data_IF_310142928423
#
_entry.id   IF_310142928423
#
_cell.length_a   1.000
_cell.length_b   1.000
_cell.length_c   1.000
_cell.angle_alpha   90.00
_cell.angle_beta   90.00
_cell.angle_gamma   90.00
#
_symmetry.space_group_name_H-M   'P 1'
#
loop_
_entity.id
_entity.type
_entity.pdbx_description
1 polymer ?
#
# COMPACT_ATOMS: atom_id res chain seq x y z
N UNK A 1 -0.85 84.39 -18.71
CA UNK A 1 -2.26 83.60 -18.61
C UNK A 1 -1.98 82.16 -19.64
N UNK A 2 -1.14 81.65 -18.50
CA UNK A 2 -0.94 80.38 -18.37
C UNK A 2 -2.19 79.06 -18.75
N UNK A 3 -1.56 78.59 -19.03
CA UNK A 3 -1.92 77.14 -19.05
C UNK A 3 -1.79 76.43 -18.03
N UNK A 4 -2.98 75.48 -17.30
CA UNK A 4 -2.85 74.83 -15.89
C UNK A 4 -3.00 73.05 -16.94
N UNK A 5 -2.88 72.40 -16.94
CA UNK A 5 -3.07 71.03 -16.79
C UNK A 5 -3.46 70.39 -15.55
N UNK A 6 -4.41 69.35 -15.61
CA UNK A 6 -4.64 68.26 -15.06
C UNK A 6 -4.42 66.99 -15.48
N UNK A 7 -4.02 66.20 -15.19
CA UNK A 7 -3.38 64.68 -15.25
C UNK A 7 -4.62 63.51 -15.67
N UNK A 8 -4.58 62.28 -16.37
CA UNK A 8 -4.87 61.57 -16.50
C UNK A 8 -3.86 60.79 -15.88
N UNK A 9 -4.20 60.07 -14.81
CA UNK A 9 -3.52 58.75 -13.53
C UNK A 9 -4.12 57.72 -14.04
N UNK A 10 -3.42 57.24 -15.53
CA UNK A 10 -3.51 55.67 -15.33
C UNK A 10 -2.53 55.40 -14.13
N UNK A 11 -3.04 54.30 -13.52
CA UNK A 11 -2.35 53.68 -12.16
C UNK A 11 -2.03 52.34 -12.80
N UNK A 12 -0.70 52.80 -13.34
CA UNK A 12 0.27 51.43 -13.31
C UNK A 12 0.23 50.59 -12.35
N UNK A 13 -0.41 49.51 -12.48
CA UNK A 13 -0.36 48.17 -11.88
C UNK A 13 1.35 47.51 -12.17
N UNK A 14 2.32 48.39 -11.61
CA UNK A 14 4.00 48.06 -11.91
C UNK A 14 4.12 46.65 -10.03
N UNK A 15 4.49 45.56 -10.81
CA UNK A 15 5.00 44.27 -9.86
C UNK A 15 5.50 45.04 -8.31
N UNK A 16 4.55 44.66 -7.82
CA UNK A 16 4.78 44.61 -6.49
C UNK A 16 5.48 43.11 -6.26
N UNK A 17 7.20 43.18 -6.39
CA UNK A 17 7.95 42.66 -5.92
C UNK A 17 7.89 41.96 -4.57
N UNK A 18 6.84 41.33 -3.86
CA UNK A 18 6.50 41.13 -2.23
C UNK A 18 7.77 40.06 -2.34
N UNK A 19 8.36 40.66 -1.30
CA UNK A 19 10.06 40.17 -0.87
C UNK A 19 9.36 38.60 -0.48
N UNK A 20 10.31 37.18 -0.89
CA UNK A 20 10.22 35.88 -0.49
C UNK A 20 10.70 36.30 1.27
N UNK A 21 9.40 36.32 2.00
CA UNK A 21 9.50 36.10 3.43
C UNK A 21 8.45 35.22 4.34
N UNK A 22 8.97 33.86 4.67
CA UNK A 22 7.90 33.17 5.61
C UNK A 22 6.79 32.02 4.70
N UNK A 23 7.16 31.01 4.27
CA UNK A 23 6.27 30.07 4.04
C UNK A 23 5.45 29.81 5.11
N UNK A 24 3.95 29.93 5.01
CA UNK A 24 3.14 29.45 6.17
C UNK A 24 2.03 29.12 5.32
N UNK A 25 2.09 27.76 5.24
CA UNK A 25 1.00 26.20 4.59
C UNK A 25 0.20 25.68 5.86
N UNK A 26 -0.16 26.23 6.68
CA UNK A 26 -1.48 25.70 7.24
C UNK A 26 -2.51 25.52 7.16
N UNK A 27 -3.22 25.01 7.07
CA UNK A 27 -4.97 25.74 7.41
C UNK A 27 -5.13 26.86 8.91
N UNK A 28 -4.17 27.49 9.75
CA UNK A 28 -4.63 28.58 9.94
C UNK A 28 -4.24 29.42 8.98
N UNK A 29 -3.14 29.54 8.87
CA UNK A 29 -2.96 31.21 8.08
C UNK A 29 -3.74 30.78 6.96
N UNK A 30 -4.65 30.53 6.30
CA UNK A 30 -5.46 30.02 4.98
C UNK A 30 -6.59 30.95 5.93
N UNK A 31 -6.90 30.04 6.87
CA UNK A 31 -8.12 30.59 7.56
C UNK A 31 -7.83 31.97 8.42
N UNK A 32 -7.03 32.76 8.53
CA UNK A 32 -6.66 34.21 8.86
C UNK A 32 -6.61 34.91 7.81
N UNK A 33 -6.06 34.49 7.03
CA UNK A 33 -6.17 35.17 5.66
C UNK A 33 -7.58 35.47 4.99
N UNK A 34 -8.60 34.23 4.92
CA UNK A 34 -9.58 34.30 5.01
C UNK A 34 -10.88 35.43 5.73
N UNK A 35 -10.34 35.11 6.91
CA UNK A 35 -11.14 36.19 8.16
C UNK A 35 -10.69 37.81 7.30
N UNK A 36 -9.09 37.38 7.23
CA UNK A 36 -9.01 39.39 7.08
C UNK A 36 -9.49 39.69 5.66
N UNK A 37 -9.41 38.94 4.30
CA UNK A 37 -10.08 39.20 3.16
C UNK A 37 -11.63 39.10 2.78
N UNK A 38 -12.19 38.28 3.82
CA UNK A 38 -13.43 38.59 4.08
C UNK A 38 -14.17 40.10 3.97
N UNK A 39 -13.61 40.58 5.07
CA UNK A 39 -13.52 42.21 5.59
C UNK A 39 -13.54 43.19 4.40
N UNK A 40 -12.63 42.50 3.48
CA UNK A 40 -12.50 43.22 1.98
C UNK A 40 -13.83 43.74 1.14
N UNK A 41 -14.82 42.39 0.98
CA UNK A 41 -15.97 42.50 0.48
C UNK A 41 -17.21 43.37 0.51
N UNK A 42 -17.53 43.89 -0.40
CA UNK A 42 -18.62 44.73 -0.57
C UNK A 42 -19.92 44.34 0.68
N UNK A 43 -20.70 45.58 1.20
CA UNK A 43 -21.65 45.51 2.47
C UNK A 43 -22.78 44.14 1.71
N UNK A 44 -23.44 44.43 0.29
CA UNK A 44 -24.46 43.52 -0.27
C UNK A 44 -23.85 42.51 -0.37
N UNK A 45 -23.01 42.13 -0.61
CA UNK A 45 -22.13 40.90 -1.26
C UNK A 45 -21.19 40.40 -0.82
N UNK A 46 -21.12 39.12 0.37
CA UNK A 46 -20.48 38.89 1.52
C UNK A 46 -19.88 37.53 1.07
N UNK A 47 -18.81 37.16 1.37
CA UNK A 47 -18.21 35.86 1.72
C UNK A 47 -18.51 35.27 2.55
N UNK A 48 -18.66 33.91 2.79
CA UNK A 48 -19.10 33.18 3.72
C UNK A 48 -18.19 31.53 3.54
N UNK A 49 -17.69 31.13 4.60
CA UNK A 49 -17.19 29.82 4.30
C UNK A 49 -17.25 28.41 5.62
N UNK A 50 -18.19 27.77 4.41
CA UNK A 50 -19.00 26.76 5.22
C UNK A 50 -18.02 25.43 5.15
N UNK A 51 -18.37 24.81 6.24
CA UNK A 51 -17.80 23.32 6.45
C UNK A 51 -16.66 23.41 6.28
N UNK A 52 -16.06 24.42 7.10
CA UNK A 52 -14.46 25.15 7.49
C UNK A 52 -13.33 24.78 5.76
N UNK A 53 -14.32 24.76 4.84
CA UNK A 53 -13.33 24.76 3.43
C UNK A 53 -14.39 25.03 2.19
N UNK A 54 -15.51 25.11 2.32
CA UNK A 54 -15.97 26.00 1.18
C UNK A 54 -16.46 27.44 1.28
N UNK A 55 -16.23 28.06 -0.20
CA UNK A 55 -16.25 29.74 0.10
C UNK A 55 -17.61 29.98 -0.46
N UNK A 56 -18.51 30.47 -0.21
CA UNK A 56 -19.71 30.45 -0.62
C UNK A 56 -19.89 32.22 -0.55
N UNK A 57 -20.38 32.25 -1.67
CA UNK A 57 -21.05 34.12 -2.04
C UNK A 57 -22.13 33.90 -1.43
N UNK A 58 -22.24 35.15 -0.91
CA UNK A 58 -24.14 35.51 -0.53
C UNK A 58 -24.38 36.61 -0.51
N UNK A 59 -25.48 37.30 -1.43
CA UNK A 59 -26.24 38.66 -1.91
C UNK A 59 -27.40 38.10 -2.01
N UNK A 60 -28.55 39.22 -2.20
CA UNK A 60 -29.73 39.59 -2.13
C UNK A 60 -30.07 39.51 -4.41
N UNK A 61 -31.05 38.05 -4.36
CA UNK A 61 -31.25 38.05 -5.17
C UNK A 61 -32.35 39.38 -5.99
N UNK A 62 -31.52 40.17 -6.99
CA UNK A 62 -32.60 41.31 -7.28
C UNK A 62 -34.03 41.18 -7.92
N UNK A 63 -34.10 39.94 -8.35
CA UNK A 63 -35.44 39.17 -9.14
C UNK A 63 -36.49 38.71 -7.91
N UNK A 64 -35.75 38.04 -7.17
CA UNK A 64 -36.48 37.33 -5.96
C UNK A 64 -36.41 38.31 -4.87
N UNK A 65 -36.12 39.33 -4.52
CA UNK A 65 -36.12 39.75 -3.22
C UNK A 65 -35.11 38.85 -2.18
N UNK A 66 -34.80 37.96 -2.36
CA UNK A 66 -34.11 36.59 -1.26
C UNK A 66 -32.92 36.67 -1.65
N UNK A 67 -32.32 36.21 -0.32
CA UNK A 67 -31.09 35.53 0.17
C UNK A 67 -30.66 34.78 -0.72
N UNK A 68 -30.09 34.69 -1.38
CA UNK A 68 -29.30 33.74 -2.50
C UNK A 68 -27.61 33.12 -1.79
N UNK A 69 -27.51 31.90 -1.34
CA UNK A 69 -26.10 31.64 -1.23
C UNK A 69 -25.94 30.74 -2.13
N UNK A 70 -24.54 30.85 -3.12
CA UNK A 70 -23.82 29.83 -3.59
C UNK A 70 -22.39 30.20 -3.90
N UNK A 71 -21.90 28.81 -4.37
CA UNK A 71 -21.03 28.03 -4.33
C UNK A 71 -19.94 29.20 -5.20
N UNK A 72 -18.86 29.83 -4.48
CA UNK A 72 -17.68 30.88 -5.43
C UNK A 72 -16.99 29.66 -6.51
N UNK A 73 -17.48 28.27 -6.42
CA UNK A 73 -16.39 27.88 -7.04
C UNK A 73 -14.63 27.53 -7.05
N UNK A 74 -14.35 28.44 -6.09
CA UNK A 74 -12.76 28.56 -5.77
C UNK A 74 -12.32 27.47 -4.57
N UNK A 75 -11.10 27.16 -4.77
CA UNK A 75 -10.76 26.10 -3.77
C UNK A 75 -10.22 27.14 -2.37
N UNK A 76 -10.47 26.40 -1.21
CA UNK A 76 -9.66 27.42 -0.24
C UNK A 76 -8.43 27.41 0.14
N UNK A 77 -7.86 27.79 -0.61
CA UNK A 77 -6.36 28.44 -0.84
C UNK A 77 -6.31 30.22 -1.00
N UNK A 78 -4.93 30.39 -0.70
CA UNK A 78 -4.60 31.94 -0.75
C UNK A 78 -5.05 32.62 -2.39
N UNK A 79 -4.94 31.84 -3.24
CA UNK A 79 -5.51 32.43 -4.47
C UNK A 79 -6.64 32.02 -4.49
N UNK A 80 -7.50 30.93 -4.20
CA UNK A 80 -9.18 31.24 -4.65
C UNK A 80 -9.87 31.83 -3.40
N UNK A 81 -9.19 32.63 -2.22
CA UNK A 81 -9.83 33.27 -1.44
C UNK A 81 -9.73 34.65 -1.97
N UNK A 82 -8.82 35.27 -2.68
CA UNK A 82 -8.61 36.42 -3.61
C UNK A 82 -9.57 36.49 -4.50
N UNK A 83 -9.64 35.46 -4.93
CA UNK A 83 -10.41 35.71 -6.55
C UNK A 83 -11.66 35.42 -5.97
N UNK A 84 -12.46 34.72 -5.58
CA UNK A 84 -13.36 34.62 -4.31
C UNK A 84 -14.22 36.34 -4.27
N UNK A 85 -13.67 36.87 -3.44
CA UNK A 85 -13.42 37.87 -2.63
C UNK A 85 -13.22 39.59 -4.31
N UNK A 86 -12.87 38.69 -5.13
CA UNK A 86 -13.08 39.73 -6.51
C UNK A 86 -14.26 38.90 -7.05
N UNK A 87 -15.02 38.41 -7.01
CA UNK A 87 -16.39 37.99 -7.80
C UNK A 87 -17.37 38.56 -6.74
N UNK A 88 -17.13 38.69 -5.69
CA UNK A 88 -17.82 39.37 -4.70
C UNK A 88 -18.04 40.88 -5.51
N UNK A 89 -17.00 41.61 -5.45
CA UNK A 89 -16.49 42.99 -6.17
C UNK A 89 -17.60 43.07 -7.51
N UNK A 90 -17.41 41.92 -8.16
CA UNK A 90 -17.98 41.76 -9.95
C UNK A 90 -19.51 41.75 -9.72
N UNK A 91 -19.64 41.17 -8.59
CA UNK A 91 -21.57 40.64 -8.29
C UNK A 91 -21.96 42.32 -7.56
N UNK A 92 -21.20 42.97 -6.86
CA UNK A 92 -21.56 44.40 -6.39
C UNK A 92 -21.84 45.23 -7.47
N UNK A 93 -21.03 45.18 -8.14
CA UNK A 93 -20.69 46.32 -9.67
C UNK A 93 -21.54 45.79 -10.40
N UNK A 94 -22.09 44.54 -11.04
CA UNK A 94 -23.39 44.60 -11.56
C UNK A 94 -24.68 44.45 -10.94
N UNK A 95 -24.69 44.51 -9.86
CA UNK A 95 -25.91 44.74 -9.13
C UNK A 95 -26.44 46.16 -9.19
N UNK A 96 -25.30 46.89 -9.16
CA UNK A 96 -25.20 48.49 -9.21
C UNK A 96 -25.42 48.65 -10.50
N UNK A 97 -25.01 48.05 -11.92
CA UNK A 97 -24.91 49.14 -13.08
C UNK A 97 -25.84 48.28 -14.18
N UNK A 98 -27.08 47.19 -13.83
CA UNK A 98 -28.24 46.26 -14.57
C UNK A 98 -29.48 47.60 -14.30
N UNK A 99 -30.38 47.92 -15.22
CA UNK A 99 -31.32 48.62 -14.75
C UNK A 99 -32.31 47.76 -14.98
N UNK A 100 -32.48 46.74 -15.07
CA UNK A 100 -33.41 45.55 -15.16
C UNK A 100 -32.80 44.03 -14.80
N UNK A 101 -33.33 43.26 -13.98
CA UNK A 101 -33.14 41.92 -13.13
C UNK A 101 -32.92 40.92 -13.84
N UNK A 102 -33.29 40.90 -15.33
CA UNK A 102 -33.62 39.63 -15.79
C UNK A 102 -31.70 39.65 -16.77
N UNK A 103 -31.68 41.16 -16.77
CA UNK A 103 -30.05 41.18 -17.40
C UNK A 103 -29.41 41.05 -16.69
N UNK A 104 -29.13 41.21 -15.14
CA UNK A 104 -28.12 40.27 -14.23
C UNK A 104 -28.14 38.81 -13.91
N UNK A 105 -28.96 38.24 -14.45
CA UNK A 105 -29.09 36.73 -14.16
C UNK A 105 -28.56 36.29 -15.60
N UNK A 106 -28.42 37.04 -16.46
CA UNK A 106 -28.09 36.55 -17.87
C UNK A 106 -26.63 36.33 -17.73
N UNK A 107 -25.94 37.81 -16.92
CA UNK A 107 -25.04 38.20 -16.69
C UNK A 107 -24.31 37.03 -15.66
N UNK A 108 -24.98 37.16 -14.71
CA UNK A 108 -24.45 36.48 -13.58
C UNK A 108 -24.43 34.76 -13.82
N UNK A 109 -25.45 33.69 -15.09
CA UNK A 109 -25.23 32.80 -15.50
C UNK A 109 -24.07 32.85 -16.53
N UNK A 110 -23.67 33.98 -17.28
CA UNK A 110 -22.55 33.66 -17.98
C UNK A 110 -21.00 33.96 -17.82
N UNK A 111 -21.39 34.68 -16.57
CA UNK A 111 -19.70 35.73 -15.97
C UNK A 111 -18.84 35.14 -14.81
N UNK A 112 -20.46 34.71 -14.26
CA UNK A 112 -19.59 34.48 -12.46
C UNK A 112 -19.74 32.82 -12.81
N UNK A 113 -21.47 32.13 -12.89
CA UNK A 113 -21.44 30.97 -13.04
C UNK A 113 -20.57 29.99 -14.16
N UNK A 114 -20.29 30.86 -15.50
CA UNK A 114 -19.95 29.75 -16.28
C UNK A 114 -18.18 29.89 -15.78
N UNK A 115 -17.37 30.96 -15.75
CA UNK A 115 -16.12 30.86 -15.06
C UNK A 115 -16.19 29.94 -14.14
N UNK A 116 -17.38 29.32 -13.06
CA UNK A 116 -16.80 27.96 -12.45
C UNK A 116 -17.10 26.62 -13.31
N UNK A 117 -17.52 26.85 -14.56
CA UNK A 117 -17.58 25.60 -15.44
C UNK A 117 -16.06 26.00 -16.38
N UNK A 118 -15.84 27.16 -16.76
CA UNK A 118 -14.34 27.09 -17.18
C UNK A 118 -13.46 26.68 -16.87
N UNK A 119 -13.09 26.19 -15.77
CA UNK A 119 -12.14 25.79 -14.70
C UNK A 119 -11.96 24.36 -15.17
N UNK A 120 -12.89 23.74 -15.75
CA UNK A 120 -12.74 22.24 -15.91
C UNK A 120 -12.60 22.37 -17.03
N UNK A 121 -10.60 22.77 -17.51
CA UNK A 121 -9.98 22.48 -19.28
C UNK A 121 -10.91 21.05 -19.31
N UNK A 122 -11.46 20.53 -20.68
CA UNK A 122 -11.87 19.50 -21.45
C UNK A 122 -10.75 18.61 -21.19
N UNK A 123 -10.39 17.81 -20.19
CA UNK A 123 -8.99 17.01 -20.38
C UNK A 123 -9.78 15.64 -21.24
N UNK A 124 -8.32 15.66 -22.33
CA UNK A 124 -8.83 13.97 -23.36
C UNK A 124 -7.98 12.75 -22.03
N UNK A 125 -8.28 11.46 -22.44
CA UNK A 125 -7.70 10.76 -21.50
C UNK A 125 -6.68 11.03 -21.49
N UNK A 126 -5.45 11.35 -22.40
CA UNK A 126 -3.86 11.02 -22.46
C UNK A 126 -3.65 12.00 -20.78
N UNK A 127 -4.60 12.86 -21.01
CA UNK A 127 -3.95 14.22 -20.22
C UNK A 127 -4.65 13.70 -18.58
N UNK A 128 -5.43 12.64 -18.80
CA UNK A 128 -5.71 12.19 -17.61
C UNK A 128 -4.95 11.34 -17.17
N UNK A 129 -4.66 10.65 -18.01
CA UNK A 129 -4.01 9.31 -17.70
C UNK A 129 -2.11 9.76 -17.28
N UNK A 130 -1.99 10.86 -17.33
CA UNK A 130 -0.82 11.90 -17.66
C UNK A 130 -0.59 12.22 -15.98
N UNK A 131 -1.73 12.90 -15.33
CA UNK A 131 -2.16 13.66 -14.26
C UNK A 131 -1.63 12.50 -13.45
N UNK A 132 -2.82 11.25 -13.14
CA UNK A 132 -3.10 10.17 -12.87
C UNK A 132 -1.39 9.64 -12.50
N UNK A 133 -0.38 9.51 -13.68
CA UNK A 133 1.04 8.90 -13.19
C UNK A 133 1.86 9.95 -12.47
N UNK A 134 1.74 10.72 -12.66
CA UNK A 134 2.24 12.27 -12.70
C UNK A 134 2.30 11.89 -11.02
N UNK A 135 0.88 12.09 -10.47
CA UNK A 135 0.66 11.70 -8.76
C UNK A 135 1.01 10.24 -8.38
N UNK A 136 1.39 9.53 -9.24
CA UNK A 136 1.40 8.05 -8.69
C UNK A 136 3.24 8.02 -8.26
N UNK A 137 3.44 8.32 -9.46
CA UNK A 137 5.21 8.52 -9.04
C UNK A 137 5.72 9.72 -8.30
N UNK A 138 5.17 10.94 -8.39
CA UNK A 138 5.25 11.82 -7.38
C UNK A 138 5.27 11.46 -5.71
N UNK A 139 4.70 10.12 -5.63
CA UNK A 139 3.77 10.17 -4.23
C UNK A 139 5.16 8.57 -3.89
N UNK A 140 4.54 7.96 -2.40
CA UNK A 140 5.70 7.03 -1.91
C UNK A 140 4.93 5.84 -1.84
N UNK A 141 6.05 4.90 -1.86
CA UNK A 141 5.40 3.59 -1.66
C UNK A 141 4.79 3.19 -0.28
N UNK A 142 3.60 2.95 -0.31
CA UNK A 142 2.54 2.25 0.93
C UNK A 142 3.25 2.08 2.38
N UNK A 143 4.26 0.73 2.04
CA UNK A 143 5.02 0.21 2.89
C UNK A 143 6.38 0.72 3.16
N UNK A 144 7.02 0.84 2.23
CA UNK A 144 8.35 1.13 2.56
C UNK A 144 8.55 2.66 2.84
N UNK A 145 7.87 3.29 2.53
CA UNK A 145 7.63 5.11 2.45
C UNK A 145 8.98 5.63 1.58
N UNK A 146 10.03 4.86 0.82
CA UNK A 146 10.75 5.21 -0.07
C UNK A 146 10.02 5.98 -1.12
N UNK A 147 10.48 7.50 -1.71
CA UNK A 147 9.68 7.91 -3.17
C UNK A 147 9.95 6.61 -4.16
N UNK A 148 8.75 6.90 -4.86
CA UNK A 148 8.53 6.21 -6.31
C UNK A 148 9.58 6.48 -7.07
N UNK A 149 9.81 5.60 -8.05
CA UNK A 149 10.86 6.42 -9.50
C UNK A 149 10.33 5.04 -10.63
N UNK A 150 10.43 6.16 -12.05
CA UNK A 150 10.41 5.67 -13.38
C UNK A 150 11.57 4.84 -13.43
N UNK A 151 12.88 4.95 -12.80
CA UNK A 151 13.76 4.26 -13.05
C UNK A 151 13.92 2.79 -12.02
N UNK A 152 12.69 2.91 -11.25
CA UNK A 152 12.56 1.52 -10.67
C UNK A 152 11.73 0.59 -11.41
N UNK A 153 12.15 -0.74 -11.51
CA UNK A 153 11.35 -1.52 -12.29
C UNK A 153 10.02 -2.46 -11.94
N UNK A 154 10.29 -2.17 -10.48
CA UNK A 154 8.94 -2.21 -9.48
C UNK A 154 7.99 -1.36 -9.55
N UNK A 155 8.45 -0.18 -9.49
CA UNK A 155 7.26 0.60 -9.51
C UNK A 155 6.50 0.75 -10.85
N UNK A 156 7.50 0.77 -12.30
CA UNK A 156 6.43 1.09 -13.36
C UNK A 156 6.05 -0.38 -13.53
N UNK A 157 6.61 -1.74 -13.18
CA UNK A 157 5.28 -2.83 -12.60
C UNK A 157 4.33 -2.64 -12.63
N UNK A 158 4.57 -1.82 -10.89
CA UNK A 158 3.33 -1.85 -10.34
C UNK A 158 1.67 -0.62 -10.95
N UNK A 159 2.40 0.08 -11.45
CA UNK A 159 1.69 1.38 -12.07
C UNK A 159 1.48 0.42 -13.66
N UNK A 160 1.87 -0.10 -14.27
CA UNK A 160 1.41 -0.75 -15.36
C UNK A 160 0.26 -2.08 -15.17
N UNK A 161 0.20 -2.68 -14.24
CA UNK A 161 0.06 -3.97 -13.66
C UNK A 161 -1.50 -3.47 -13.36
N UNK A 162 -1.34 -2.24 -12.71
CA UNK A 162 -2.61 -1.45 -11.87
C UNK A 162 -3.48 -0.57 -12.75
N UNK A 163 -2.69 0.56 -12.88
CA UNK A 163 -3.74 1.91 -14.44
C UNK A 163 -3.12 1.21 -15.57
N UNK A 164 -1.96 0.92 -15.83
CA UNK A 164 -1.58 0.65 -16.79
C UNK A 164 -2.75 -0.38 -17.72
N UNK A 165 -3.23 -0.95 -17.33
CA UNK A 165 -3.88 -2.50 -17.80
C UNK A 165 -5.35 -1.65 -17.85
N UNK A 166 -6.03 -0.63 -17.15
CA UNK A 166 -7.07 -0.10 -17.05
C UNK A 166 -7.00 0.58 -18.57
N UNK A 167 -6.12 1.78 -18.79
CA UNK A 167 -5.73 2.83 -19.77
C UNK A 167 -5.99 1.75 -21.06
N UNK A 168 -5.42 0.93 -21.18
CA UNK A 168 -5.16 0.75 -22.51
C UNK A 168 -7.00 -0.13 -23.65
N UNK A 169 -7.84 0.10 -21.94
CA UNK A 169 -9.22 -0.33 -22.27
C UNK A 169 -9.78 0.44 -22.72
N UNK A 170 -9.35 1.88 -23.27
CA UNK A 170 -9.43 2.84 -23.70
C UNK A 170 -9.15 3.08 -25.16
N UNK A 171 -9.69 3.11 -26.04
CA UNK A 171 -9.18 2.83 -27.82
C UNK A 171 -8.65 4.40 -28.46
N UNK A 172 -9.08 5.23 -28.00
CA UNK A 172 -8.71 6.93 -28.28
C UNK A 172 -8.42 7.65 -26.95
N UNK A 173 -6.96 8.03 -26.41
CA UNK A 173 -6.54 8.66 -26.03
C UNK A 173 -6.61 10.01 -25.95
N UNK A 174 -6.92 10.70 -27.33
CA UNK A 174 -6.77 11.93 -27.82
C UNK A 174 -8.18 12.67 -27.57
N UNK A 175 -9.46 11.17 -27.76
CA UNK A 175 -10.80 11.62 -26.88
C UNK A 175 -11.10 11.93 -25.49
N UNK A 176 -12.28 12.94 -25.27
CA UNK A 176 -12.73 13.07 -24.24
C UNK A 176 -13.39 12.22 -23.98
N UNK A 177 -13.07 12.13 -22.16
CA UNK A 177 -14.11 10.63 -21.62
C UNK A 177 -15.34 10.91 -22.03
N UNK A 178 -16.20 9.94 -22.29
CA UNK A 178 -17.93 9.58 -22.22
C UNK A 178 -18.05 8.68 -21.47
N UNK A 179 -19.45 8.80 -21.79
CA UNK A 179 -20.20 7.65 -20.38
C UNK A 179 -20.42 6.39 -21.63
N UNK A 180 -20.58 6.63 -23.50
CA UNK A 180 -20.61 5.39 -23.91
C UNK A 180 -18.98 4.74 -24.00
N UNK A 181 -17.98 5.17 -23.92
CA UNK A 181 -17.01 4.17 -23.39
C UNK A 181 -16.93 3.97 -21.94
N UNK A 182 -17.24 4.64 -20.96
CA UNK A 182 -17.43 3.60 -19.51
C UNK A 182 -17.68 2.40 -19.60
N UNK A 183 -19.20 2.90 -20.51
CA UNK A 183 -19.99 1.82 -20.77
C UNK A 183 -19.31 0.29 -21.24
N UNK A 184 -18.84 0.98 -22.14
CA UNK A 184 -17.89 -0.25 -23.42
C UNK A 184 -16.74 -0.87 -22.58
N UNK A 185 -15.96 0.06 -21.77
CA UNK A 185 -15.30 -0.66 -20.61
C UNK A 185 -15.34 -1.49 -19.57
N UNK A 186 -16.93 -1.14 -19.22
CA UNK A 186 -17.30 -2.09 -17.83
C UNK A 186 -18.07 -3.38 -18.33
N UNK A 187 -18.94 -3.39 -19.83
CA UNK A 187 -19.37 -4.55 -20.46
C UNK A 187 -18.39 -5.83 -20.44
N UNK A 188 -16.33 -4.98 -20.93
CA UNK A 188 -15.69 -5.88 -21.15
C UNK A 188 -15.04 -6.82 -19.66
N UNK A 189 -15.56 -5.81 -18.56
CA UNK A 189 -14.94 -6.53 -17.72
C UNK A 189 -15.60 -7.99 -16.86
N UNK A 190 -15.10 -8.92 -16.21
CA UNK A 190 -15.79 -10.00 -15.63
C UNK A 190 -15.95 -9.41 -14.12
N UNK A 191 -17.35 -8.74 -14.06
CA UNK A 191 -17.41 -8.17 -12.72
C UNK A 191 -17.38 -9.73 -11.69
N UNK A 192 -17.52 -9.00 -10.46
CA UNK A 192 -16.85 -9.87 -9.47
C UNK A 192 -15.73 -10.64 -9.12
N UNK A 193 -14.97 -10.48 -10.05
CA UNK A 193 -13.64 -10.45 -10.32
C UNK A 193 -12.42 -9.76 -9.43
N UNK A 194 -11.23 -9.55 -8.96
CA UNK A 194 -10.78 -8.57 -8.38
C UNK A 194 -9.75 -7.52 -9.25
N UNK A 195 -9.73 -8.10 -10.73
CA UNK A 195 -9.84 -7.03 -11.99
C UNK A 195 -10.86 -6.33 -11.97
N UNK A 196 -11.75 -6.35 -11.89
CA UNK A 196 -13.44 -5.75 -12.01
C UNK A 196 -13.28 -4.50 -10.57
N UNK A 197 -12.59 -5.15 -9.61
CA UNK A 197 -12.52 -4.26 -8.32
C UNK A 197 -11.25 -2.96 -8.69
N UNK A 198 -10.24 -3.74 -8.86
CA UNK A 198 -9.37 -2.62 -8.73
C UNK A 198 -9.02 -1.67 -10.33
N UNK A 199 -9.84 -2.39 -11.81
CA UNK A 199 -10.55 -0.95 -12.30
C UNK A 199 -11.68 -0.27 -12.16
N UNK A 200 -12.69 -0.70 -11.56
CA UNK A 200 -13.79 0.30 -11.14
C UNK A 200 -13.36 1.52 -9.99
N UNK A 201 -11.92 0.99 -8.92
CA UNK A 201 -11.43 2.10 -8.37
C UNK A 201 -10.53 3.13 -9.42
N UNK A 202 -9.90 2.69 -10.20
CA UNK A 202 -9.35 3.49 -11.69
C UNK A 202 -10.14 4.71 -12.59
N UNK A 203 -10.92 3.67 -12.99
CA UNK A 203 -12.23 4.22 -13.42
C UNK A 203 -13.11 5.84 -12.62
N UNK A 204 -13.34 5.36 -11.30
CA UNK A 204 -13.43 6.84 -10.22
C UNK A 204 -12.86 7.26 -10.70
N UNK A 205 -11.33 7.55 -10.76
CA UNK A 205 -10.43 8.59 -10.34
C UNK A 205 -10.21 9.18 -12.17
N UNK A 206 -10.75 8.32 -12.82
CA UNK A 206 -10.40 8.76 -14.39
C UNK A 206 -11.63 9.91 -14.53
N UNK A 207 -13.07 9.63 -13.87
CA UNK A 207 -14.37 10.03 -13.69
C UNK A 207 -13.96 11.46 -12.71
N UNK A 208 -13.46 11.30 -11.80
CA UNK A 208 -13.46 12.34 -10.77
C UNK A 208 -12.23 14.09 -11.63
N UNK A 209 -11.35 13.39 -12.74
CA UNK A 209 -11.01 14.23 -13.30
C UNK A 209 -11.41 14.95 -14.57
N UNK A 210 -12.33 14.33 -15.12
CA UNK A 210 -13.30 14.35 -16.70
C UNK A 210 -14.23 15.70 -16.50
N UNK A 211 -14.46 16.07 -17.45
CA UNK A 211 -15.72 17.36 -17.87
C UNK A 211 -16.60 16.56 -17.23
N UNK A 212 -17.39 15.14 -17.39
CA UNK A 212 -18.39 14.66 -17.34
C UNK A 212 -18.52 14.03 -15.87
N UNK A 213 -17.67 14.37 -15.07
CA UNK A 213 -17.34 13.74 -13.75
C UNK A 213 -18.29 13.74 -12.56
N UNK A 214 -19.60 14.21 -12.96
CA UNK A 214 -21.04 13.88 -12.44
C UNK A 214 -21.42 12.98 -13.14
N UNK A 215 -22.03 12.90 -14.33
CA UNK A 215 -22.78 11.28 -15.04
C UNK A 215 -21.83 10.33 -14.95
N UNK A 216 -20.35 10.57 -15.05
CA UNK A 216 -19.30 9.30 -15.18
C UNK A 216 -19.95 8.81 -13.08
N UNK A 217 -19.87 9.60 -12.65
CA UNK A 217 -19.74 8.44 -11.14
C UNK A 217 -21.34 8.22 -11.45
N UNK A 218 -22.09 8.91 -11.04
CA UNK A 218 -23.17 8.42 -10.98
C UNK A 218 -23.73 6.86 -11.72
N UNK A 219 -23.22 6.86 -12.89
CA UNK A 219 -23.39 5.92 -13.86
C UNK A 219 -22.12 4.68 -12.92
N UNK A 220 -21.32 4.73 -12.40
CA UNK A 220 -20.00 3.88 -12.05
C UNK A 220 -20.59 3.53 -10.50
N UNK A 221 -21.37 4.76 -9.80
CA UNK A 221 -22.11 4.24 -8.76
C UNK A 221 -23.17 3.19 -8.86
N UNK A 222 -23.92 3.13 -10.25
CA UNK A 222 -24.86 2.12 -9.91
C UNK A 222 -24.28 0.77 -10.51
N UNK A 223 -22.26 0.51 -10.94
CA UNK A 223 -22.08 -0.80 -11.49
C UNK A 223 -21.81 -1.18 -9.75
N UNK A 224 -21.76 -2.65 -9.58
CA UNK A 224 -21.32 -3.25 -8.32
C UNK A 224 -19.84 -4.10 -8.29
N UNK A 225 -18.70 -3.12 -8.12
CA UNK A 225 -17.30 -3.76 -8.61
C UNK A 225 -17.04 -4.74 -7.44
N UNK A 226 -17.73 -5.11 -6.51
CA UNK A 226 -16.96 -5.69 -5.33
C UNK A 226 -16.70 -6.97 -5.89
N UNK A 227 -15.56 -7.31 -5.53
CA UNK A 227 -15.46 -8.74 -5.46
C UNK A 227 -16.07 -9.62 -5.13
N UNK A 228 -16.51 -10.72 -5.68
CA UNK A 228 -17.38 -11.65 -4.93
C UNK A 228 -16.29 -13.46 -5.27
N UNK A 229 -15.94 -13.12 -6.76
CA UNK A 229 -14.88 -14.61 -6.91
C UNK A 229 -13.39 -14.41 -6.26
N UNK A 230 -13.53 -15.12 -5.56
CA UNK A 230 -12.05 -15.47 -4.89
C UNK A 230 -11.12 -16.99 -5.17
N UNK A 231 -9.90 -16.91 -5.68
CA UNK A 231 -9.29 -18.41 -5.93
C UNK A 231 -9.31 -19.01 -4.44
N UNK A 232 -9.43 -20.33 -4.73
CA UNK A 232 -9.27 -20.87 -4.00
C UNK A 232 -7.93 -21.38 -3.00
N UNK A 233 -7.86 -21.35 -1.85
CA UNK A 233 -6.73 -21.23 -0.60
C UNK A 233 -6.39 -22.42 -0.70
N UNK A 234 -5.01 -22.34 -1.18
CA UNK A 234 -4.21 -23.86 -0.67
C UNK A 234 -3.31 -24.03 0.79
N UNK A 235 -3.74 -24.70 0.83
CA UNK A 235 -2.65 -25.01 2.73
C UNK A 235 -1.95 -26.80 2.36
N UNK A 236 -0.86 -27.45 3.37
CA UNK A 236 0.31 -28.13 3.17
C UNK A 236 0.12 -28.37 4.66
N UNK A 237 0.77 -29.15 4.95
CA UNK A 237 1.04 -29.44 6.64
C UNK A 237 2.07 -30.36 6.30
N UNK A 238 3.14 -30.03 7.73
CA UNK A 238 4.59 -29.82 7.89
C UNK A 238 4.79 -31.53 7.13
N UNK A 239 4.50 -32.61 7.17
CA UNK A 239 4.40 -34.29 6.75
C UNK A 239 4.17 -34.55 5.44
N UNK A 240 3.22 -33.76 4.63
CA UNK A 240 2.82 -33.71 3.56
C UNK A 240 4.00 -33.17 2.70
N UNK A 241 4.52 -31.78 3.40
CA UNK A 241 5.62 -31.00 2.94
C UNK A 241 6.83 -31.70 3.04
N UNK A 242 7.16 -32.33 3.93
CA UNK A 242 8.71 -32.81 4.49
C UNK A 242 8.62 -34.05 3.23
N UNK A 243 8.03 -35.17 2.83
CA UNK A 243 7.75 -36.67 1.88
C UNK A 243 7.96 -35.93 0.60
N UNK A 244 7.68 -34.83 0.22
CA UNK A 244 7.43 -34.01 -0.95
C UNK A 244 8.65 -33.62 -1.22
N UNK A 245 9.27 -32.84 -0.07
CA UNK A 245 10.48 -32.15 0.24
C UNK A 245 11.89 -32.95 -0.22
N UNK A 246 12.02 -34.48 0.56
CA UNK A 246 12.64 -35.14 0.64
C UNK A 246 12.10 -36.18 -1.16
N UNK A 247 11.52 -36.36 -1.82
CA UNK A 247 11.31 -37.22 -2.77
C UNK A 247 11.86 -36.03 -3.95
N UNK A 248 11.71 -34.84 -4.22
CA UNK A 248 12.02 -33.99 -5.13
C UNK A 248 13.53 -33.79 -4.65
N UNK A 249 14.19 -33.88 -3.60
CA UNK A 249 15.45 -33.51 -3.53
C UNK A 249 15.91 -34.74 -4.02
N UNK A 250 15.71 -36.14 -3.57
CA UNK A 250 16.50 -37.33 -4.12
C UNK A 250 16.49 -37.23 -5.78
N UNK A 251 15.28 -37.03 -6.30
CA UNK A 251 15.02 -37.13 -7.95
C UNK A 251 15.81 -35.67 -8.34
N UNK A 252 16.08 -34.83 -7.68
CA UNK A 252 16.90 -33.52 -8.62
C UNK A 252 18.13 -34.39 -8.69
N UNK A 253 19.05 -34.58 -7.12
CA UNK A 253 20.44 -35.64 -6.77
C UNK A 253 20.49 -36.84 -8.45
N UNK A 254 19.48 -37.03 -8.39
CA UNK A 254 19.32 -38.32 -9.27
C UNK A 254 20.05 -37.89 -10.79
N UNK A 255 19.43 -36.54 -11.18
CA UNK A 255 19.67 -36.07 -12.55
C UNK A 255 20.90 -36.01 -13.24
N UNK A 256 21.16 -36.43 -14.31
CA UNK A 256 22.57 -36.63 -14.87
C UNK A 256 23.05 -34.90 -15.55
N UNK A 257 22.38 -34.23 -15.26
CA UNK A 257 22.20 -32.53 -15.86
C UNK A 257 22.55 -31.75 -14.34
N UNK A 258 23.67 -31.46 -14.30
CA UNK A 258 24.81 -30.34 -12.96
C UNK A 258 23.82 -29.15 -13.18
N UNK A 259 23.33 -28.58 -14.00
CA UNK A 259 22.74 -27.26 -14.16
C UNK A 259 21.69 -27.38 -13.77
N UNK A 260 20.82 -28.62 -13.95
CA UNK A 260 19.54 -28.37 -13.52
C UNK A 260 19.45 -29.21 -12.05
N UNK A 261 20.77 -30.08 -11.35
CA UNK A 261 20.76 -29.95 -10.13
C UNK A 261 21.40 -28.48 -9.20
N UNK A 262 22.13 -28.22 -9.63
CA UNK A 262 22.38 -26.84 -9.11
C UNK A 262 21.48 -25.96 -8.67
N UNK A 263 19.95 -25.68 -9.83
CA UNK A 263 18.95 -24.98 -10.08
C UNK A 263 18.13 -25.47 -9.31
N UNK A 264 17.84 -26.84 -9.22
CA UNK A 264 16.81 -27.53 -8.48
C UNK A 264 17.39 -27.37 -6.71
N UNK A 265 18.02 -27.85 -6.60
CA UNK A 265 18.41 -27.67 -4.94
C UNK A 265 18.43 -26.33 -4.49
N UNK A 266 18.65 -24.88 -5.40
CA UNK A 266 18.14 -23.66 -4.87
C UNK A 266 17.46 -23.21 -4.98
N UNK A 267 16.10 -23.89 -5.70
CA UNK A 267 14.85 -23.58 -5.98
C UNK A 267 14.33 -24.44 -4.41
N UNK A 268 14.78 -25.31 -4.91
CA UNK A 268 14.16 -26.13 -3.16
C UNK A 268 14.31 -25.54 -1.65
N UNK A 269 15.56 -25.71 -1.21
CA UNK A 269 15.80 -24.49 -0.46
C UNK A 269 15.65 -22.83 0.03
N UNK A 270 15.01 -22.69 -1.23
CA UNK A 270 14.13 -21.78 -0.81
C UNK A 270 12.29 -22.12 -0.44
N UNK A 271 12.16 -23.47 -1.08
CA UNK A 271 11.35 -23.79 -0.12
C UNK A 271 10.92 -23.83 1.07
N UNK A 272 12.61 -24.46 1.46
CA UNK A 272 13.08 -25.04 2.99
C UNK A 272 12.79 -23.56 3.87
N UNK A 273 13.11 -22.40 3.62
CA UNK A 273 13.58 -21.14 3.98
C UNK A 273 12.03 -20.68 3.90
N UNK A 274 11.29 -20.99 3.24
CA UNK A 274 9.52 -20.16 2.90
C UNK A 274 8.84 -21.15 3.99
N UNK A 275 9.10 -22.32 4.54
CA UNK A 275 8.27 -22.94 5.63
C UNK A 275 8.67 -22.51 6.95
N UNK A 276 10.85 -22.27 6.91
CA UNK A 276 11.09 -22.42 8.24
C UNK A 276 10.90 -21.01 8.86
N UNK A 277 11.18 -20.18 8.45
CA UNK A 277 10.74 -18.64 7.98
C UNK A 277 9.45 -17.90 7.80
N UNK A 278 8.37 -18.67 6.78
CA UNK A 278 7.38 -17.89 6.61
C UNK A 278 7.63 -16.47 5.48
N UNK A 279 9.12 -17.01 4.42
CA UNK A 279 9.20 -16.09 3.76
C UNK A 279 8.78 -15.95 2.36
N UNK A 280 8.85 -15.04 1.69
CA UNK A 280 8.03 -15.10 -0.03
C UNK A 280 9.44 -15.05 -0.54
N UNK A 281 9.46 -15.62 -1.71
CA UNK A 281 10.56 -16.42 -2.16
C UNK A 281 11.77 -15.13 -2.93
N UNK A 282 11.26 -13.74 -2.79
CA UNK A 282 11.80 -12.51 -3.22
C UNK A 282 12.16 -12.12 -1.92
N UNK A 283 11.79 -12.38 -0.97
CA UNK A 283 12.22 -11.77 0.68
C UNK A 283 13.85 -12.59 0.97
N UNK A 284 13.73 -14.03 0.85
CA UNK A 284 14.34 -14.82 0.81
C UNK A 284 15.86 -14.30 0.02
N UNK A 285 15.41 -13.82 -1.38
CA UNK A 285 16.28 -13.31 -2.12
C UNK A 285 17.13 -12.18 -2.07
N UNK A 286 16.16 -11.50 -0.95
CA UNK A 286 16.98 -10.27 -0.69
C UNK A 286 17.94 -10.21 0.88
N UNK A 287 17.81 -11.59 1.19
CA UNK A 287 18.62 -11.83 2.98
C UNK A 287 19.80 -11.46 2.92
N UNK A 288 20.50 -11.61 3.76
CA UNK A 288 22.23 -10.48 3.75
C UNK A 288 22.96 -11.66 4.30
N UNK A 289 22.30 -12.46 5.44
CA UNK A 289 23.49 -13.17 6.21
C UNK A 289 22.59 -14.57 6.28
N UNK A 290 23.08 -15.20 4.85
CA UNK A 290 22.90 -16.60 4.25
C UNK A 290 24.12 -17.30 4.75
N UNK A 291 25.44 -16.82 4.19
CA UNK A 291 26.27 -17.62 3.76
C UNK A 291 27.48 -16.99 4.69
N UNK A 292 27.31 -15.88 4.56
CA UNK A 292 28.42 -14.85 5.06
C UNK A 292 27.92 -13.83 6.09
N UNK A 293 28.59 -13.08 7.40
CA UNK A 293 27.98 -12.42 8.20
C UNK A 293 27.63 -11.48 7.88
N UNK A 294 26.39 -10.54 8.33
CA UNK A 294 26.45 -9.39 7.80
C UNK A 294 26.17 -8.50 9.36
N UNK A 295 26.59 -7.00 9.32
CA UNK A 295 26.92 -6.08 9.81
C UNK A 295 25.93 -4.46 9.91
N UNK A 296 25.17 -4.24 10.99
CA UNK A 296 24.68 -3.27 10.63
C UNK A 296 24.37 -2.57 11.78
N UNK A 297 24.53 -0.99 12.50
CA UNK A 297 24.44 -1.12 13.76
C UNK A 297 24.77 -1.51 14.71
N UNK A 298 26.40 -1.66 14.59
CA UNK A 298 27.34 -2.14 15.77
C UNK A 298 26.48 -3.90 16.00
N UNK A 299 25.58 -4.65 15.27
CA UNK A 299 25.17 -5.59 15.57
C UNK A 299 25.37 -6.60 14.28
N UNK A 300 25.89 -7.63 14.87
CA UNK A 300 26.74 -8.88 13.90
C UNK A 300 25.44 -10.03 13.83
N UNK A 301 24.97 -10.31 12.78
CA UNK A 301 24.43 -11.59 12.20
C UNK A 301 25.26 -12.45 11.78
N UNK A 302 25.44 -13.88 12.47
CA UNK A 302 25.94 -15.01 11.81
C UNK A 302 25.63 -15.14 10.50
N UNK A 303 25.99 -16.12 9.88
CA UNK A 303 25.75 -16.80 8.47
C UNK A 303 24.15 -17.97 9.08
N UNK A 304 23.68 -18.27 8.07
CA UNK A 304 22.32 -18.91 9.09
C UNK A 304 22.90 -20.61 8.41
N UNK A 305 24.21 -20.62 7.66
CA UNK A 305 24.98 -21.67 7.78
C UNK A 305 26.16 -22.28 8.20
N UNK A 306 26.17 -21.27 9.63
CA UNK A 306 27.15 -21.56 10.72
C UNK A 306 26.46 -22.26 11.87
N UNK A 307 26.76 -23.51 11.83
CA UNK A 307 26.30 -24.84 12.61
C UNK A 307 26.59 -24.13 14.40
N UNK A 308 27.09 -23.05 15.01
CA UNK A 308 27.34 -22.23 16.12
C UNK A 308 25.79 -21.19 16.60
N UNK A 309 25.43 -20.92 15.17
CA UNK A 309 24.38 -20.03 15.21
C UNK A 309 23.51 -20.65 15.70
N UNK A 310 22.96 -20.55 16.95
CA UNK A 310 21.56 -21.06 17.38
C UNK A 310 20.40 -20.43 16.97
N UNK A 311 20.68 -18.72 16.90
CA UNK A 311 19.31 -18.11 16.80
C UNK A 311 18.94 -18.08 15.58
N UNK A 312 19.94 -18.35 14.44
CA UNK A 312 19.65 -18.31 12.80
C UNK A 312 18.83 -17.44 12.75
N UNK A 313 19.02 -16.08 13.33
CA UNK A 313 18.06 -14.95 12.97
C UNK A 313 18.65 -14.44 11.99
N UNK A 314 17.78 -14.12 10.35
CA UNK A 314 17.90 -13.83 9.31
C UNK A 314 17.53 -12.36 9.03
N UNK A 315 18.31 -11.55 8.55
CA UNK A 315 18.43 -10.23 8.26
C UNK A 315 17.97 -9.63 6.88
N UNK A 316 16.80 -9.37 6.55
CA UNK A 316 16.74 -8.77 5.06
C UNK A 316 16.63 -7.69 4.94
N UNK A 317 17.14 -7.26 3.83
CA UNK A 317 17.90 -6.50 3.14
C UNK A 317 16.17 -5.50 2.06
N UNK A 318 16.45 -4.28 1.40
CA UNK A 318 15.36 -3.84 0.92
C UNK A 318 15.49 -4.50 -0.42
N UNK A 319 16.76 -4.64 -1.12
CA UNK A 319 16.95 -5.27 -2.45
C UNK A 319 17.39 -6.88 -2.70
N UNK A 320 16.90 -7.86 -3.61
CA UNK A 320 17.11 -8.85 -3.96
C UNK A 320 18.69 -9.14 -4.69
N UNK A 321 18.96 -9.82 -4.85
CA UNK A 321 20.42 -10.13 -5.56
C UNK A 321 20.06 -9.54 -7.29
N UNK A 322 19.16 -9.98 -7.82
CA UNK A 322 18.60 -9.18 -8.87
C UNK A 322 18.56 -7.56 -9.23
N UNK A 323 18.55 -7.20 -8.19
CA UNK A 323 18.07 -6.02 -7.59
C UNK A 323 16.33 -4.94 -7.87
N UNK A 324 15.74 -6.25 -7.46
CA UNK A 324 13.95 -5.74 -7.67
C UNK A 324 13.80 -5.69 -5.72
N UNK A 325 13.46 -4.13 -5.48
CA UNK A 325 12.37 -4.15 -4.12
C UNK A 325 11.95 -5.23 -3.71
N UNK A 326 11.87 -5.69 -2.49
CA UNK A 326 11.02 -6.54 -1.71
C UNK A 326 9.71 -5.65 -1.22
N UNK A 327 8.59 -6.45 -1.26
CA UNK A 327 7.11 -5.53 -0.55
C UNK A 327 7.67 -4.80 0.97
N UNK A 328 8.02 -5.84 1.75
CA UNK A 328 7.90 -5.61 3.13
C UNK A 328 9.17 -5.25 3.84
N UNK A 329 9.94 -4.29 2.86
CA UNK A 329 10.97 -3.79 3.31
C UNK A 329 12.11 -4.72 4.26
N UNK A 330 12.86 -3.49 4.85
CA UNK A 330 14.06 -4.18 5.62
C UNK A 330 13.32 -4.91 6.98
N UNK A 331 13.81 -5.90 7.29
CA UNK A 331 13.54 -6.85 8.94
C UNK A 331 14.10 -7.66 9.35
N UNK A 332 13.99 -8.01 10.54
CA UNK A 332 14.49 -9.43 11.00
C UNK A 332 13.65 -10.40 11.48
N UNK A 333 14.09 -10.97 10.95
CA UNK A 333 13.25 -13.24 10.98
C UNK A 333 13.76 -14.04 11.69
N UNK A 334 12.96 -14.59 12.85
CA UNK A 334 13.22 -15.83 13.53
C UNK A 334 13.12 -16.59 12.55
N UNK A 335 13.42 -18.04 12.63
CA UNK A 335 12.70 -19.20 12.27
C UNK A 335 11.13 -19.35 13.12
N UNK A 336 10.66 -20.06 12.50
CA UNK A 336 9.23 -20.29 13.20
C UNK A 336 8.95 -21.33 12.98
N UNK A 337 10.01 -22.67 12.27
CA UNK A 337 10.07 -24.27 12.42
C UNK A 337 10.74 -24.32 13.92
N UNK A 338 10.90 -25.48 14.04
CA UNK A 338 11.49 -26.19 15.64
C UNK A 338 12.75 -26.42 14.64
N UNK A 339 14.11 -26.60 15.55
CA UNK A 339 15.19 -27.15 15.36
C UNK A 339 15.01 -28.19 14.88
N UNK A 340 14.44 -29.10 14.87
CA UNK A 340 14.64 -30.67 14.21
C UNK A 340 13.81 -30.72 12.92
N UNK A 341 12.77 -29.45 12.59
CA UNK A 341 12.53 -29.39 11.18
C UNK A 341 13.33 -28.34 10.34
N UNK A 342 14.08 -27.48 11.10
CA UNK A 342 15.12 -27.13 10.40
C UNK A 342 16.40 -28.18 9.89
N UNK A 343 16.76 -28.81 10.89
CA UNK A 343 17.47 -29.94 10.40
C UNK A 343 17.34 -31.23 9.50
N UNK A 344 15.46 -31.05 9.56
CA UNK A 344 15.36 -31.84 8.45
C UNK A 344 15.29 -31.47 7.28
N UNK A 345 15.12 -29.97 7.03
CA UNK A 345 15.49 -29.66 6.00
C UNK A 345 16.04 -29.13 5.44
N UNK A 346 17.48 -29.43 6.17
CA UNK A 346 18.85 -29.06 5.76
C UNK A 346 18.95 -27.57 4.99
N UNK A 347 18.48 -26.85 6.37
CA UNK A 347 18.47 -25.41 5.89
C UNK A 347 20.16 -24.69 6.00
N UNK A 348 20.98 -25.20 7.00
CA UNK A 348 22.33 -24.89 6.89
C UNK A 348 23.40 -25.42 5.43
N UNK A 349 22.56 -26.37 4.99
CA UNK A 349 23.35 -26.84 3.78
C UNK A 349 22.63 -25.95 2.17
N UNK A 350 23.26 -24.89 2.39
CA UNK A 350 22.90 -23.50 1.28
C UNK A 350 23.44 -24.06 -0.32
N UNK A 351 22.89 -24.03 -1.06
CA UNK A 351 23.35 -24.69 -2.58
C UNK A 351 23.98 -23.61 -3.24
N UNK A 352 24.25 -22.86 -2.76
CA UNK A 352 23.41 -21.36 -3.88
C UNK A 352 22.01 -20.38 -4.38
N UNK A 353 21.99 -19.19 -4.80
CA UNK A 353 20.43 -18.73 -4.91
C UNK A 353 20.36 -18.87 -6.73
N UNK A 354 19.20 -19.44 -7.02
CA UNK A 354 19.03 -19.87 -8.00
C UNK A 354 19.29 -18.80 -9.29
N UNK A 355 20.18 -18.91 -10.20
CA UNK A 355 19.97 -18.41 -11.20
C UNK A 355 19.23 -17.82 -12.17
N UNK A 356 18.96 -16.30 -12.22
CA UNK A 356 17.96 -15.63 -12.87
C UNK A 356 18.19 -14.47 -13.99
N UNK A 357 18.37 -14.70 -15.24
CA UNK A 357 18.62 -13.75 -16.18
C UNK A 357 17.92 -12.35 -16.21
N UNK A 358 16.64 -12.71 -15.63
CA UNK A 358 15.43 -11.41 -16.41
C UNK A 358 16.12 -10.69 -14.68
N UNK A 359 15.89 -9.22 -15.47
CA UNK A 359 15.95 -8.11 -14.03
C UNK A 359 14.32 -7.40 -14.07
N UNK A 360 13.12 -8.31 -14.04
CA UNK A 360 11.92 -8.35 -14.05
C UNK A 360 11.56 -8.33 -12.68
N UNK A 361 10.42 -7.81 -12.44
CA UNK A 361 10.02 -7.77 -10.90
C UNK A 361 9.48 -8.91 -10.22
N UNK A 362 8.67 -9.71 -11.17
CA UNK A 362 7.82 -11.16 -11.49
C UNK A 362 8.72 -12.39 -11.60
N UNK A 363 9.99 -12.29 -11.87
CA UNK A 363 11.17 -13.17 -12.41
C UNK A 363 11.67 -13.98 -11.70
N UNK A 364 11.33 -13.89 -10.23
CA UNK A 364 11.65 -14.14 -9.33
C UNK A 364 10.42 -15.66 -8.65
N UNK A 365 9.23 -14.49 -8.41
CA UNK A 365 8.01 -15.34 -8.25
C UNK A 365 7.60 -16.37 -9.12
N UNK A 366 7.83 -15.76 -10.59
CA UNK A 366 7.22 -16.87 -11.86
C UNK A 366 8.18 -18.22 -11.51
N UNK A 367 8.97 -17.55 -11.86
CA UNK A 367 10.70 -19.04 -11.60
C UNK A 367 10.27 -20.05 -10.17
N UNK A 368 9.72 -19.21 -9.33
CA UNK A 368 9.82 -20.12 -8.57
C UNK A 368 8.52 -20.84 -8.56
N UNK A 369 6.86 -20.37 -8.83
CA UNK A 369 6.21 -21.20 -9.45
C UNK A 369 6.27 -22.15 -10.40
N UNK A 370 6.89 -22.14 -11.60
CA UNK A 370 6.83 -23.23 -12.29
C UNK A 370 8.24 -24.03 -11.79
N UNK A 371 8.90 -23.62 -11.06
CA UNK A 371 9.48 -25.19 -10.30
C UNK A 371 8.52 -25.72 -9.21
N UNK A 372 7.59 -25.27 -8.55
CA UNK A 372 6.37 -25.70 -7.81
C UNK A 372 5.92 -26.75 -9.00
N UNK A 373 5.28 -26.32 -9.72
CA UNK A 373 4.25 -26.86 -10.69
C UNK A 373 5.42 -27.83 -11.92
N UNK A 374 6.45 -28.03 -12.18
CA UNK A 374 7.11 -29.25 -12.63
C UNK A 374 7.99 -30.12 -11.76
N UNK A 375 8.14 -29.58 -10.28
CA UNK A 375 8.34 -30.93 -9.54
C UNK A 375 6.50 -31.30 -8.77
N UNK A 376 5.70 -31.04 -9.27
CA UNK A 376 4.36 -31.46 -8.50
C UNK A 376 4.53 -31.38 -7.33
N UNK A 377 5.03 -30.21 -6.88
CA UNK A 377 4.30 -29.60 -5.08
C UNK A 377 2.81 -29.92 -5.15
N UNK A 378 2.15 -30.23 -4.14
CA UNK A 378 1.11 -30.17 -3.66
C UNK A 378 0.38 -28.50 -3.81
N UNK A 379 1.36 -27.69 -3.25
CA UNK A 379 0.78 -26.07 -3.17
C UNK A 379 1.14 -25.54 -4.48
N UNK A 380 0.69 -24.37 -5.03
CA UNK A 380 1.46 -23.57 -5.73
C UNK A 380 1.95 -22.31 -5.43
N UNK A 381 0.82 -21.69 -4.72
CA UNK A 381 0.70 -20.50 -3.88
C UNK A 381 1.46 -20.35 -2.83
N UNK A 382 2.60 -19.83 -3.33
CA UNK A 382 3.95 -19.39 -2.00
C UNK A 382 3.23 -18.77 -0.28
N UNK A 383 2.14 -18.40 -0.65
CA UNK A 383 1.43 -18.40 0.69
C UNK A 383 1.18 -19.25 1.40
N UNK A 384 1.13 -20.23 0.86
CA UNK A 384 0.96 -22.00 1.31
C UNK A 384 2.03 -21.57 2.44
N UNK A 385 3.34 -21.92 1.97
CA UNK A 385 4.41 -22.12 2.90
C UNK A 385 3.92 -21.19 4.26
N UNK A 386 4.04 -20.09 3.74
CA UNK A 386 4.03 -18.79 4.55
C UNK A 386 3.37 -19.03 5.69
N UNK A 387 1.83 -20.01 5.63
CA UNK A 387 0.95 -20.17 6.51
C UNK A 387 1.19 -21.12 7.81
N UNK A 388 1.96 -22.63 6.70
CA UNK A 388 2.24 -23.41 7.35
C UNK A 388 3.10 -22.90 8.61
N UNK A 389 4.57 -22.31 7.88
CA UNK A 389 5.73 -21.56 8.85
C UNK A 389 4.58 -20.65 10.15
N UNK A 390 3.58 -20.29 9.89
CA UNK A 390 3.06 -19.77 10.87
C UNK A 390 2.58 -20.36 11.82
N UNK A 391 2.00 -21.24 11.86
CA UNK A 391 0.94 -22.38 12.06
C UNK A 391 2.37 -23.42 13.08
N UNK A 392 3.67 -24.32 12.26
CA UNK A 392 4.78 -24.37 13.31
C UNK A 392 4.94 -22.99 14.27
N UNK A 393 5.36 -21.95 13.94
CA UNK A 393 5.48 -21.10 15.07
C UNK A 393 4.67 -20.96 16.17
N UNK A 394 3.05 -21.28 15.68
CA UNK A 394 2.11 -21.29 17.00
C UNK A 394 2.40 -22.50 17.81
N UNK A 395 2.51 -23.62 17.04
CA UNK A 395 2.46 -25.57 17.55
C UNK A 395 4.57 -24.76 18.31
N UNK A 396 5.27 -24.10 18.14
CA UNK A 396 6.65 -23.82 18.92
C UNK A 396 6.56 -23.16 19.66
N UNK A 397 4.92 -22.84 20.67
CA UNK A 397 4.79 -21.58 21.00
C UNK A 397 5.78 -20.32 21.32
N UNK A 398 5.86 -19.67 19.68
CA UNK A 398 6.15 -18.55 19.17
C UNK A 398 5.27 -17.51 19.56
N UNK A 399 4.91 -16.11 20.58
CA UNK A 399 4.21 -15.87 20.54
C UNK A 399 3.80 -14.34 18.91
N UNK A 400 2.48 -13.90 19.00
CA UNK A 400 1.86 -13.62 17.82
C UNK A 400 2.33 -12.81 17.70
N UNK A 401 2.43 -11.48 18.31
CA UNK A 401 3.56 -10.24 18.19
C UNK A 401 4.89 -10.68 17.49
N UNK A 402 5.37 -11.79 17.67
CA UNK A 402 7.05 -12.36 17.37
C UNK A 402 6.48 -12.76 15.91
N UNK A 403 5.81 -13.97 15.80
CA UNK A 403 5.62 -14.23 14.62
C UNK A 403 4.89 -13.03 13.44
N UNK A 404 3.99 -12.07 14.20
CA UNK A 404 3.88 -11.04 12.86
C UNK A 404 4.45 -10.14 12.71
N UNK A 405 5.91 -9.63 13.58
CA UNK A 405 6.65 -9.12 13.25
C UNK A 405 7.81 -9.28 12.48
N UNK A 406 8.07 -10.85 12.41
CA UNK A 406 8.65 -11.79 11.56
C UNK A 406 8.77 -12.04 10.35
N UNK A 407 7.14 -12.15 10.02
CA UNK A 407 6.39 -12.05 8.78
C UNK A 407 6.57 -10.42 8.46
N UNK A 408 6.47 -9.41 8.95
CA UNK A 408 6.38 -8.06 8.67
C UNK A 408 4.79 -7.89 8.19
N UNK A 409 4.18 -8.19 9.19
CA UNK A 409 2.79 -8.05 9.29
C UNK A 409 2.08 -7.31 10.82
N UNK A 410 1.04 -6.14 11.23
CA UNK A 410 0.18 -5.85 12.28
C UNK A 410 -0.31 -7.46 12.51
N UNK A 411 -0.18 -7.81 14.00
CA UNK A 411 -0.91 -8.51 15.09
C UNK A 411 -2.52 -9.02 13.89
N UNK A 412 -3.15 -7.81 13.91
CA UNK A 412 -4.29 -7.92 13.01
C UNK A 412 -4.86 -8.60 12.04
N UNK A 413 -3.42 -8.22 11.22
CA UNK A 413 -3.03 -9.07 9.50
C UNK A 413 -3.10 -10.20 9.83
N UNK A 414 -2.03 -10.11 10.73
CA UNK A 414 -1.65 -11.93 11.13
C UNK A 414 -2.93 -12.43 11.45
N UNK A 415 -3.91 -12.38 12.91
CA UNK A 415 -4.96 -12.44 13.14
C UNK A 415 -5.93 -13.09 11.40
N UNK A 416 -6.68 -12.16 11.12
CA UNK A 416 -7.64 -12.35 9.94
C UNK A 416 -7.02 -13.35 8.63
N UNK A 417 -5.53 -13.01 8.47
CA UNK A 417 -5.35 -14.26 7.25
C UNK A 417 -4.90 -15.79 7.89
N UNK A 418 -4.30 -15.70 9.00
CA UNK A 418 -3.98 -17.03 9.09
C UNK A 418 -4.66 -17.86 10.11
N UNK A 419 -5.43 -17.32 10.76
CA UNK A 419 -6.57 -18.46 11.78
C UNK A 419 -7.50 -18.41 11.13
N UNK A 420 -7.92 -18.33 9.51
CA UNK A 420 -9.21 -18.81 9.16
C UNK A 420 -8.34 -20.03 7.93
N UNK A 421 -7.28 -20.11 7.79
CA UNK A 421 -6.62 -21.64 6.59
C UNK A 421 -5.85 -22.48 7.46
N UNK A 422 -6.61 -22.62 8.51
CA UNK A 422 -6.34 -24.08 10.02
C UNK A 422 -6.56 -25.65 8.91
N UNK A 423 -5.25 -25.83 8.61
CA UNK A 423 -6.18 -27.46 8.39
C UNK A 423 -6.61 -27.85 9.57
N UNK A 424 -7.85 -28.84 9.04
CA UNK A 424 -8.28 -29.27 10.46
C UNK A 424 -7.47 -30.10 11.49
N UNK A 425 -6.46 -31.06 10.88
CA UNK A 425 -5.42 -31.70 11.44
C UNK A 425 -4.23 -30.82 12.52
N UNK A 426 -3.96 -29.82 11.55
CA UNK A 426 -3.12 -28.81 12.51
C UNK A 426 -3.94 -27.66 13.60
N UNK A 427 -5.37 -28.01 13.01
CA UNK A 427 -6.34 -27.16 14.63
C UNK A 427 -6.51 -27.91 15.42
N UNK A 428 -6.66 -29.80 15.51
CA UNK A 428 -6.40 -30.49 16.35
C UNK A 428 -5.01 -30.32 17.09
N UNK A 429 -3.91 -30.72 16.62
CA UNK A 429 -3.01 -30.43 16.94
C UNK A 429 -2.42 -29.01 17.71
N UNK A 430 -3.18 -28.08 17.24
CA UNK A 430 -3.26 -26.70 18.20
C UNK A 430 -3.84 -26.90 19.22
N UNK A 431 -4.97 -27.35 19.36
CA UNK A 431 -6.13 -27.66 20.73
C UNK A 431 -5.59 -28.46 21.06
N UNK A 432 -5.31 -29.60 20.92
CA UNK A 432 -4.32 -30.88 21.76
C UNK A 432 -2.85 -30.19 22.66
N UNK A 433 -2.07 -29.28 22.07
CA UNK A 433 -0.79 -29.21 22.56
C UNK A 433 -0.96 -27.26 23.00
N UNK A 434 -1.79 -26.64 22.90
CA UNK A 434 -2.32 -25.83 23.93
C UNK A 434 -2.11 -25.59 25.22
N UNK A 435 -2.84 -27.08 25.67
CA UNK A 435 -2.03 -27.20 27.20
C UNK A 435 -0.71 -27.64 27.03
N UNK A 436 0.33 -27.12 26.21
CA UNK A 436 1.80 -27.15 26.46
C UNK A 436 2.49 -25.77 26.74
N UNK A 437 1.94 -24.66 26.75
CA UNK A 437 2.52 -23.75 27.18
C UNK A 437 3.45 -23.76 28.71
N UNK A 438 4.64 -24.00 28.37
CA UNK A 438 5.47 -24.26 30.09
C UNK A 438 4.52 -23.24 31.16
N UNK A 439 4.10 -24.36 32.28
CA UNK A 439 3.53 -24.28 33.29
C UNK A 439 4.46 -22.94 34.11
N UNK A 440 3.66 -21.66 34.65
CA UNK A 440 4.22 -21.00 34.79
C UNK A 440 5.01 -21.46 36.37
N UNK A 441 6.39 -20.81 36.08
CA UNK A 441 7.47 -21.64 37.24
C UNK A 441 7.29 -22.19 38.40
N UNK A 442 6.25 -21.37 39.12
CA UNK A 442 5.36 -22.08 40.24
C UNK A 442 4.75 -23.30 40.28
N UNK A 443 3.98 -23.37 39.19
CA UNK A 443 3.34 -24.34 38.95
C UNK A 443 4.20 -25.44 37.97
N UNK A 444 5.41 -24.97 37.63
CA UNK A 444 5.98 -26.04 37.42
C UNK A 444 6.67 -26.64 38.45
N UNK A 445 7.39 -26.26 39.30
CA UNK A 445 7.50 -26.54 40.62
C UNK A 445 6.87 -27.16 41.22
N UNK A 446 5.50 -26.93 41.20
CA UNK A 446 4.38 -27.55 42.14
C UNK A 446 4.04 -28.99 41.27
N UNK A 447 4.28 -29.04 39.94
CA UNK A 447 4.23 -30.52 39.63
C UNK A 447 5.05 -31.36 39.49
N UNK A 448 5.84 -30.61 39.44
CA UNK A 448 6.79 -31.70 39.59
C UNK A 448 6.75 -32.40 41.31
N UNK A 449 7.12 -31.53 41.98
CA UNK A 449 6.56 -31.88 43.89
C UNK A 449 5.57 -33.41 43.43
N UNK A 450 4.02 -32.64 43.08
CA UNK A 450 2.93 -33.52 42.67
C UNK A 450 3.54 -35.23 42.04
N UNK A 451 4.72 -35.32 41.49
CA UNK A 451 5.50 -36.06 40.61
C UNK A 451 6.55 -36.84 41.21
N UNK A 452 6.74 -36.11 42.94
CA UNK A 452 7.79 -36.74 43.57
C UNK A 452 9.08 -36.71 43.13
N UNK A 453 9.25 -35.73 42.58
CA UNK A 453 10.52 -35.15 41.75
C UNK A 453 10.93 -33.93 43.21
N UNK A 454 12.16 -34.23 43.69
CA UNK A 454 13.21 -33.05 44.72
C UNK A 454 13.31 -31.94 43.68
N UNK A 455 12.34 -31.03 43.74
CA UNK A 455 13.17 -29.58 42.87
C UNK A 455 14.20 -29.29 43.72
N UNK A 456 14.78 -29.68 45.11
CA UNK A 456 15.74 -29.01 45.64
C UNK A 456 17.27 -30.05 45.10
N UNK A 457 17.00 -30.61 44.47
CA UNK A 457 18.36 -31.66 43.32
C UNK A 457 18.76 -30.41 42.67
N UNK A 458 20.00 -30.52 42.86
CA UNK A 458 20.93 -29.88 41.63
C UNK A 458 20.84 -29.70 39.92
N UNK A 459 20.12 -30.91 39.49
CA UNK A 459 20.34 -31.22 38.44
C UNK A 459 18.53 -30.58 37.98
N UNK A 460 18.02 -30.81 38.63
CA UNK A 460 16.43 -30.36 38.58
C UNK A 460 16.61 -28.61 38.57
N UNK A 461 17.27 -28.24 39.70
CA UNK A 461 17.63 -26.93 39.91
C UNK A 461 17.82 -25.90 38.45
N UNK A 462 18.99 -27.11 37.93
CA UNK A 462 19.71 -26.59 36.50
C UNK A 462 18.97 -26.66 35.83
N UNK A 463 17.98 -27.89 35.14
CA UNK A 463 16.94 -28.13 34.56
C UNK A 463 16.34 -26.31 34.35
N UNK A 464 15.30 -26.09 35.35
CA UNK A 464 14.92 -25.02 36.12
C UNK A 464 15.18 -23.47 35.87
N UNK A 465 16.15 -23.34 36.44
CA UNK A 465 17.07 -22.48 35.59
C UNK A 465 17.16 -21.92 33.97
N UNK A 466 17.87 -22.82 33.61
CA UNK A 466 17.42 -23.33 31.76
C UNK A 466 16.29 -23.05 31.23
N UNK A 467 15.19 -23.40 31.67
CA UNK A 467 13.84 -24.13 31.13
C UNK A 467 13.27 -22.21 31.38
N UNK A 468 13.21 -21.59 32.59
CA UNK A 468 12.56 -20.04 33.20
C UNK A 468 13.36 -19.02 32.95
N UNK A 469 14.66 -19.79 32.34
CA UNK A 469 15.98 -18.01 32.42
C UNK A 469 16.32 -17.59 33.78
N UNK A 470 16.19 -18.19 35.03
CA UNK A 470 16.22 -17.81 36.02
C UNK A 470 17.91 -16.91 36.00
N UNK A 471 18.21 -15.67 35.79
CA UNK A 471 19.42 -15.65 36.33
C UNK A 471 19.95 -15.92 37.88
N UNK A 472 21.09 -16.29 37.88
CA UNK A 472 21.70 -15.97 39.45
C UNK A 472 21.95 -15.00 40.32
#
# INVERSE_FOLDING_TARGET
>A
MLHTKKHLKQQNFQDVIVSSGNEYTGYADILALYKSKAQDCPTEVQLNLQHQKFLMIQFNDPVTGKLTIESSGEQFTKGGIINAVRKCWLIDHALKSFDHDDNFLAWYNQNILSETKANTQIKTYGEIFEELETAYFSGTHKNTKRKRSKDSVNDVHSFESFYGKVFKLFPDWNACPSISDFKCVVENLALGTKTAKDAGSILKKIADLSHDSKQLTEYLSSVDFKQKIFAEKQSIDYQTFLQWYQSTKSKILASRNHSHQESGLAWLWICAMGVVYGLRPSEIAAAQNINTAFTIDRVTFPPITDTKNHDKLLYLGEFTFNGCSIKTGVRICRPLASYQAMTELEIEQFPGMPKIKAKEAQSISNSYINFLNRNHCPVTQAYAFRHLANQLGELNGIPQEIRARSLGHSVSVNESVYKKRLNLKTTVNLLKNHSKQPLPLAMGIQALHNLGVDTDDQSVQLILKVLYQISE
#
